data_IF_196336681278
#
_entry.id   IF_196336681278
#
_cell.length_a   1.000
_cell.length_b   1.000
_cell.length_c   1.000
_cell.angle_alpha   90.00
_cell.angle_beta   90.00
_cell.angle_gamma   90.00
#
_symmetry.space_group_name_H-M   'P 1'
#
loop_
_entity.id
_entity.type
_entity.pdbx_description
1 polymer ?
#
# COMPACT_ATOMS: atom_id res chain seq x y z
N UNK A 1 -10.23 6.60 -0.30
CA UNK A 1 -10.58 5.31 0.21
C UNK A 1 -10.94 3.98 -0.23
N UNK A 2 -11.07 4.11 -1.46
CA UNK A 2 -11.68 3.01 -2.43
C UNK A 2 -10.06 2.12 -3.10
N UNK A 3 -9.20 2.76 -3.17
CA UNK A 3 -7.92 2.30 -3.13
C UNK A 3 -7.27 1.48 -2.28
N UNK A 4 -7.47 2.13 -0.83
CA UNK A 4 -7.09 1.29 0.72
C UNK A 4 -7.86 0.17 0.41
N UNK A 5 -8.99 -0.03 0.48
CA UNK A 5 -9.98 -1.36 0.93
C UNK A 5 -10.04 -2.30 -0.25
N UNK A 6 -9.20 -1.94 -1.36
CA UNK A 6 -8.55 -2.96 -2.62
C UNK A 6 -7.83 -3.70 -2.33
N UNK A 7 -6.46 -2.49 -1.60
CA UNK A 7 -5.49 -3.14 -1.14
C UNK A 7 -5.45 -4.24 -0.16
N UNK A 8 -6.33 -3.74 1.04
CA UNK A 8 -6.38 -4.48 2.15
C UNK A 8 -7.30 -5.91 1.47
N UNK A 9 -8.06 -5.84 0.87
CA UNK A 9 -8.50 -7.39 0.28
C UNK A 9 -7.55 -7.99 -0.71
N UNK A 10 -6.91 -6.94 -1.25
CA UNK A 10 -5.67 -8.05 -2.44
C UNK A 10 -4.68 -8.40 -2.22
N UNK A 11 -4.04 -7.96 -0.72
CA UNK A 11 -2.77 -8.28 -0.08
C UNK A 11 -2.80 -9.14 0.99
N UNK A 12 -4.45 -8.98 1.51
CA UNK A 12 -4.98 -9.85 2.87
C UNK A 12 -4.50 -9.15 4.42
N UNK A 13 -4.45 -7.65 4.19
CA UNK A 13 -3.88 -6.99 4.94
C UNK A 13 -5.42 -5.93 5.55
N UNK A 14 -5.87 -6.55 6.65
CA UNK A 14 -7.17 -5.85 7.11
C UNK A 14 -6.46 -4.41 7.71
N UNK A 15 -5.36 -3.80 8.17
CA UNK A 15 -5.41 -2.55 8.92
C UNK A 15 -4.89 -1.82 7.78
N UNK A 16 -4.93 -2.11 6.21
CA UNK A 16 -5.33 -0.85 5.04
C UNK A 16 -6.64 -0.68 4.94
N UNK A 17 -7.73 -1.20 5.34
CA UNK A 17 -8.84 -0.51 5.57
C UNK A 17 -8.96 0.72 6.20
N UNK A 18 -9.19 1.89 5.77
CA UNK A 18 -10.01 3.09 6.16
C UNK A 18 -10.38 2.76 7.70
N UNK A 19 -12.01 1.89 7.86
CA UNK A 19 -12.64 1.93 8.65
C UNK A 19 -11.70 1.11 10.25
N UNK A 20 -10.49 0.71 9.82
CA UNK A 20 -9.35 0.22 11.14
C UNK A 20 -8.71 1.88 11.48
N UNK A 21 -8.82 2.58 10.64
CA UNK A 21 -7.78 4.00 11.21
C UNK A 21 -8.60 4.56 12.12
N UNK A 22 -7.51 5.69 13.14
CA UNK A 22 -7.78 6.76 13.73
C UNK A 22 -8.34 7.71 13.08
N UNK A 23 -9.01 8.28 13.51
CA UNK A 23 -9.51 9.73 12.59
C UNK A 23 -8.33 10.76 13.73
N UNK A 24 -7.69 10.40 14.83
CA UNK A 24 -6.77 11.18 15.20
C UNK A 24 -5.01 11.21 15.42
N UNK A 25 -4.73 9.94 14.43
CA UNK A 25 -3.89 9.92 14.38
C UNK A 25 -2.85 10.36 13.45
N UNK A 26 -1.71 10.82 13.74
CA UNK A 26 -0.31 11.17 13.02
C UNK A 26 -0.08 10.46 11.56
N UNK A 27 0.22 10.85 10.46
CA UNK A 27 0.88 9.83 9.75
C UNK A 27 1.54 8.87 10.61
N UNK A 28 3.13 9.12 10.96
CA UNK A 28 3.84 7.75 11.32
C UNK A 28 2.77 7.32 12.43
N UNK A 29 1.71 7.46 13.28
CA UNK A 29 0.73 6.69 14.27
C UNK A 29 0.46 5.89 13.26
N UNK A 30 -0.14 6.41 12.41
CA UNK A 30 -1.05 4.99 11.34
C UNK A 30 -0.02 3.97 10.61
N UNK A 31 1.10 4.46 10.24
CA UNK A 31 1.93 3.96 10.07
C UNK A 31 2.27 2.61 10.73
N UNK A 32 2.58 3.06 11.69
CA UNK A 32 2.89 1.88 12.89
C UNK A 32 1.74 0.84 13.27
N UNK A 33 0.32 1.62 13.47
CA UNK A 33 -0.69 0.89 13.63
C UNK A 33 -0.87 0.13 12.36
N UNK A 34 -0.28 0.28 11.25
CA UNK A 34 -0.39 -0.91 9.93
C UNK A 34 0.22 -2.34 10.47
N UNK A 35 1.15 -1.99 11.64
CA UNK A 35 1.94 -3.13 11.76
C UNK A 35 1.52 -3.69 13.34
N UNK A 36 0.64 -3.81 14.10
CA UNK A 36 -0.19 -3.73 15.35
C UNK A 36 -1.10 -4.84 15.81
N UNK A 37 -1.39 -5.09 14.41
CA UNK A 37 -2.29 -6.86 14.07
C UNK A 37 -1.75 -7.55 14.41
N UNK A 38 -0.14 -7.82 13.79
CA UNK A 38 0.57 -9.48 13.17
C UNK A 38 1.70 -9.27 14.85
N UNK A 39 1.87 -10.64 15.26
CA UNK A 39 2.88 -10.85 16.17
C UNK A 39 4.39 -10.93 15.54
N UNK A 40 4.21 -11.40 13.89
CA UNK A 40 5.40 -11.77 13.61
C UNK A 40 5.76 -9.98 12.69
N UNK A 41 7.35 -9.98 12.96
CA UNK A 41 7.78 -8.53 12.87
C UNK A 41 8.22 -8.48 11.34
N UNK A 42 8.19 -9.84 10.52
CA UNK A 42 8.55 -9.56 9.36
C UNK A 42 7.45 -8.80 8.63
N UNK A 43 6.20 -9.46 9.33
CA UNK A 43 5.01 -8.81 7.67
C UNK A 43 4.82 -7.33 8.63
N UNK A 44 5.20 -7.06 9.70
CA UNK A 44 4.68 -5.90 10.11
C UNK A 44 5.73 -4.91 9.34
N UNK A 45 6.63 -5.51 8.63
CA UNK A 45 7.88 -4.60 8.28
C UNK A 45 7.34 -4.63 6.43
N UNK A 46 6.28 -5.41 5.91
CA UNK A 46 5.84 -5.84 4.68
C UNK A 46 4.55 -4.71 4.42
N UNK A 47 3.79 -4.71 5.56
CA UNK A 47 2.83 -3.98 5.37
C UNK A 47 2.94 -2.64 5.33
N UNK A 48 4.05 -2.15 6.36
CA UNK A 48 4.38 -0.49 5.95
C UNK A 48 5.27 0.00 5.05
N UNK A 49 6.14 -0.99 4.51
CA UNK A 49 6.44 -1.08 2.68
C UNK A 49 5.54 -0.89 1.67
N UNK A 50 4.44 -1.89 1.64
CA UNK A 50 3.97 -2.00 0.67
C UNK A 50 2.76 -0.50 0.92
N UNK A 51 2.19 -0.21 2.15
CA UNK A 51 1.79 1.29 2.44
C UNK A 51 2.62 2.69 1.92
N UNK A 52 3.56 2.50 1.69
CA UNK A 52 4.67 3.80 1.75
C UNK A 52 4.40 3.55 0.00
N UNK A 53 4.51 2.33 -0.48
CA UNK A 53 4.55 2.15 -2.19
C UNK A 53 3.26 2.68 -2.31
N UNK A 54 2.07 2.43 -1.91
CA UNK A 54 0.99 2.82 -2.18
C UNK A 54 0.86 4.12 -2.22
N UNK A 55 0.90 4.73 -1.18
CA UNK A 55 1.33 6.35 -0.95
C UNK A 55 2.08 7.12 -1.85
N UNK A 56 3.45 6.59 -2.47
CA UNK A 56 4.03 6.86 -3.48
C UNK A 56 3.16 6.78 -4.81
N UNK A 57 2.75 5.71 -5.50
CA UNK A 57 2.09 5.50 -6.92
C UNK A 57 0.80 6.34 -6.65
N UNK A 58 -0.24 6.77 -5.26
CA UNK A 58 -1.22 7.31 -5.52
C UNK A 58 -0.36 9.04 -5.97
N UNK A 59 0.68 9.14 -5.14
CA UNK A 59 1.02 10.78 -5.54
C UNK A 59 1.49 10.37 -7.25
N UNK A 60 2.70 9.75 -7.07
CA UNK A 60 2.31 9.68 -8.99
C UNK A 60 1.18 9.99 -9.95
N UNK A 61 0.50 9.30 -9.14
CA UNK A 61 -0.68 9.29 -10.24
C UNK A 61 -1.44 10.78 -9.99
N UNK A 62 -1.92 11.25 -9.15
CA UNK A 62 -1.99 12.50 -8.63
C UNK A 62 -1.26 13.78 -9.32
N UNK A 63 0.20 13.60 -9.65
CA UNK A 63 0.88 14.62 -10.22
C UNK A 63 1.05 13.98 -12.09
N UNK A 64 0.75 13.10 -12.49
CA UNK A 64 0.34 12.50 -13.97
C UNK A 64 -0.50 13.50 -14.55
N UNK A 65 -2.10 13.09 -13.45
CA UNK A 65 -3.16 13.68 -13.64
C UNK A 65 -3.35 15.20 -13.79
N UNK A 66 -2.12 16.14 -12.99
CA UNK A 66 -2.23 17.67 -12.50
C UNK A 66 -1.27 18.14 -14.05
N UNK A 67 -0.32 17.55 -14.23
CA UNK A 67 1.26 17.76 -15.13
C UNK A 67 0.86 17.26 -16.66
N UNK A 68 0.57 16.27 -17.10
CA UNK A 68 0.58 15.41 -18.21
C UNK A 68 -0.84 15.46 -18.80
N UNK A 69 -2.35 15.56 -18.17
CA UNK A 69 -3.76 15.22 -17.81
C UNK A 69 -4.06 14.12 -18.19
N UNK A 70 -3.05 13.03 -18.06
CA UNK A 70 -3.32 11.52 -18.13
C UNK A 70 -3.55 10.86 -16.74
N UNK A 71 -4.85 10.39 -17.01
CA UNK A 71 -5.25 9.47 -16.03
C UNK A 71 -5.45 7.97 -16.35
N UNK A 72 -5.39 7.31 -15.12
CA UNK A 72 -5.63 5.65 -14.71
C UNK A 72 -6.75 5.61 -14.29
N UNK A 73 -6.90 4.06 -15.03
CA UNK A 73 -8.23 3.41 -14.35
C UNK A 73 -7.95 2.69 -12.75
N UNK A 74 -8.77 2.63 -11.89
CA UNK A 74 -8.20 2.34 -10.53
C UNK A 74 -7.27 0.52 -10.49
N UNK A 75 -8.03 0.27 -10.87
CA UNK A 75 -7.31 -1.47 -11.67
C UNK A 75 -6.06 -1.18 -12.24
N UNK A 76 -5.74 -0.44 -13.27
CA UNK A 76 -4.60 -0.17 -13.80
C UNK A 76 -3.47 0.72 -12.48
N UNK A 77 -4.18 1.44 -11.29
CA UNK A 77 -3.39 1.77 -10.06
C UNK A 77 -2.46 0.88 -9.23
N UNK A 78 -3.73 -0.44 -9.10
CA UNK A 78 -3.34 -1.24 -8.69
C UNK A 78 -2.53 -2.41 -9.09
N UNK A 79 -2.69 -2.62 -10.17
CA UNK A 79 -1.45 -3.87 -11.14
C UNK A 79 -0.11 -2.57 -10.70
N UNK A 80 -0.31 -1.37 -10.95
CA UNK A 80 1.09 -0.74 -10.87
C UNK A 80 1.88 -1.20 -9.52
N UNK A 81 1.09 -0.69 -8.29
CA UNK A 81 1.62 -0.98 -6.71
C UNK A 81 1.63 -2.60 -7.01
N UNK A 82 0.69 -3.47 -7.48
CA UNK A 82 1.42 -5.10 -7.34
C UNK A 82 2.37 -5.14 -7.74
N UNK A 83 2.94 -4.41 -9.39
CA UNK A 83 4.27 -4.67 -10.24
C UNK A 83 5.43 -4.09 -9.69
N UNK A 84 4.98 -3.46 -8.73
CA UNK A 84 5.61 -2.16 -7.85
C UNK A 84 6.44 -2.90 -6.43
N UNK A 85 6.08 -3.70 -5.90
CA UNK A 85 6.05 -4.46 -4.96
C UNK A 85 6.71 -5.75 -5.27
N UNK A 86 6.89 -6.41 -6.41
CA UNK A 86 6.90 -7.62 -6.94
C UNK A 86 8.80 -7.04 -7.27
N UNK A 87 8.94 -6.15 -8.44
CA UNK A 87 10.23 -5.32 -8.71
C UNK A 87 10.75 -5.45 -7.07
N UNK A 88 10.50 -4.82 -5.97
CA UNK A 88 11.02 -5.04 -5.12
C UNK A 88 11.72 -6.14 -4.19
N UNK A 89 10.53 -6.80 -4.02
CA UNK A 89 11.11 -8.65 -3.71
C UNK A 89 12.14 -9.05 -4.53
N UNK A 90 12.33 -8.58 -5.64
CA UNK A 90 12.84 -9.25 -6.68
C UNK A 90 14.13 -8.85 -6.28
N UNK A 91 14.79 -7.39 -6.51
CA UNK A 91 15.47 -6.53 -5.97
C UNK A 91 15.99 -7.09 -4.36
N UNK A 92 15.60 -7.85 -3.35
CA UNK A 92 16.00 -8.37 -2.41
C UNK A 92 15.16 -7.36 -0.99
N UNK A 93 14.31 -6.52 -1.57
CA UNK A 93 13.64 -6.12 -0.43
C UNK A 93 12.90 -6.54 0.13
N UNK A 94 12.13 -6.36 1.43
CA UNK A 94 11.40 -7.11 2.09
C UNK A 94 9.95 -6.64 2.12
N UNK A 95 9.69 -7.66 0.84
CA UNK A 95 7.95 -7.65 0.94
C UNK A 95 8.21 -9.28 0.63
N UNK A 96 8.03 -9.99 1.55
CA UNK A 96 7.45 -11.64 1.13
C UNK A 96 6.15 -11.58 1.04
N UNK A 97 5.21 -11.27 -0.74
CA UNK A 97 4.34 -11.48 -0.98
C UNK A 97 4.60 -12.68 -1.98
N UNK A 98 3.77 -13.80 -1.79
CA UNK A 98 3.49 -14.92 -2.74
C UNK A 98 1.93 -14.55 -2.88
N UNK A 99 1.99 -14.63 -4.23
CA UNK A 99 0.60 -14.61 -4.99
C UNK A 99 -0.25 -15.95 -4.82
N UNK A 100 -0.03 -16.88 -4.44
CA UNK A 100 -0.39 -18.13 -4.41
C UNK A 100 0.73 -18.87 -4.93
#
# INVERSE_FOLDING_TARGET
MVVWRKLASQFAIPSFDPSSWDDRGSTPEWCRSLSSSTSCSSWAKCARSLATLACWEIWKERNRRTFDDARMTLDGLLVRIGDEALHWKLAGGLIPFDPG
#
